data_IF_317279334478
#
_entry.id   IF_317279334478
#
_cell.length_a   1.000
_cell.length_b   1.000
_cell.length_c   1.000
_cell.angle_alpha   90.00
_cell.angle_beta   90.00
_cell.angle_gamma   90.00
#
_symmetry.space_group_name_H-M   'P 1'
#
loop_
_entity.id
_entity.type
_entity.pdbx_description
1 polymer ?
#
# COMPACT_ATOMS: atom_id res chain seq x y z
N UNK A 1 -1.65 15.99 6.66
CA UNK A 1 -0.71 15.63 6.34
C UNK A 1 0.37 15.16 6.64
N UNK A 2 1.32 16.24 7.44
CA UNK A 2 2.63 16.04 8.06
C UNK A 2 2.50 14.97 8.97
N UNK A 3 1.54 15.06 10.20
CA UNK A 3 1.47 14.08 11.16
C UNK A 3 1.65 12.62 10.77
N UNK A 4 0.31 12.39 9.48
CA UNK A 4 0.05 11.67 9.09
C UNK A 4 1.57 10.61 8.48
N UNK A 5 2.46 11.09 7.81
CA UNK A 5 3.54 11.62 6.94
C UNK A 5 4.79 10.51 7.79
N UNK A 6 4.61 11.02 9.08
CA UNK A 6 5.35 10.75 10.15
C UNK A 6 4.98 9.50 11.04
N UNK A 7 3.62 9.34 10.98
CA UNK A 7 3.29 8.12 11.78
C UNK A 7 3.84 6.61 10.66
N UNK A 8 3.23 7.20 9.30
CA UNK A 8 3.17 6.44 8.37
C UNK A 8 4.60 5.68 8.09
N UNK A 9 5.75 6.35 7.97
CA UNK A 9 7.10 6.21 8.19
C UNK A 9 7.21 5.60 9.13
N UNK A 10 7.46 5.70 10.60
CA UNK A 10 7.53 5.02 11.72
C UNK A 10 7.20 3.67 11.47
N UNK A 11 5.40 3.16 11.22
CA UNK A 11 5.43 1.91 10.88
C UNK A 11 6.08 1.43 9.75
N UNK A 12 6.43 1.88 8.38
CA UNK A 12 7.46 1.38 7.46
C UNK A 12 8.69 1.18 8.31
N UNK A 13 9.33 1.87 8.42
CA UNK A 13 10.75 1.74 9.12
C UNK A 13 10.96 0.66 10.37
N UNK A 14 9.96 0.39 11.15
CA UNK A 14 9.87 -0.03 12.56
C UNK A 14 9.75 -1.73 12.19
N UNK A 15 10.21 -2.53 10.56
CA UNK A 15 10.51 -3.35 10.54
C UNK A 15 12.08 -4.03 11.29
N UNK A 16 12.78 -3.00 10.50
CA UNK A 16 14.15 -3.27 10.87
C UNK A 16 14.24 -3.06 8.72
N UNK A 17 15.56 -3.87 8.82
CA UNK A 17 16.43 -4.31 7.66
C UNK A 17 15.30 -5.50 6.58
N UNK A 18 14.96 -5.14 5.54
CA UNK A 18 14.05 -6.57 4.72
C UNK A 18 15.16 -7.35 4.52
N UNK A 19 14.79 -8.88 4.73
CA UNK A 19 15.49 -9.75 4.34
C UNK A 19 16.91 -10.33 5.41
N UNK A 20 17.95 -9.90 4.55
CA UNK A 20 19.32 -11.15 5.37
C UNK A 20 20.41 -9.84 5.42
N UNK A 21 19.80 -8.35 5.45
CA UNK A 21 20.39 -7.31 5.81
C UNK A 21 19.68 -5.77 5.29
N UNK A 22 21.25 -5.07 5.48
CA UNK A 22 20.95 -3.82 4.64
C UNK A 22 20.74 -4.48 3.20
N UNK A 23 20.03 -3.32 2.13
CA UNK A 23 19.41 -3.73 1.27
C UNK A 23 19.75 -2.36 0.46
N UNK A 24 20.58 -2.13 -0.30
CA UNK A 24 20.67 -0.85 -1.42
C UNK A 24 18.94 -0.74 -2.18
N UNK A 25 18.70 0.17 -2.98
CA UNK A 25 17.66 -0.07 -3.49
C UNK A 25 17.39 -1.21 -4.66
N UNK A 26 18.20 -1.70 -5.04
CA UNK A 26 18.39 -2.83 -6.04
C UNK A 26 17.97 -3.98 -5.38
N UNK A 27 18.82 -3.80 -4.46
CA UNK A 27 18.71 -5.61 -3.26
C UNK A 27 17.11 -5.54 -2.82
N UNK A 28 16.29 -4.35 -2.51
CA UNK A 28 15.33 -3.92 -2.07
C UNK A 28 14.11 -4.69 -3.06
N UNK A 29 14.91 -4.05 -3.91
CA UNK A 29 13.76 -4.36 -5.41
C UNK A 29 13.69 -6.06 -5.78
N UNK A 30 14.78 -6.63 -5.77
CA UNK A 30 14.67 -8.22 -5.51
C UNK A 30 13.65 -8.82 -4.94
N UNK A 31 13.09 -8.39 -3.58
CA UNK A 31 12.56 -8.73 -2.75
C UNK A 31 11.05 -8.67 -2.82
N UNK A 32 10.80 -7.65 -3.54
CA UNK A 32 9.04 -7.72 -3.93
C UNK A 32 8.32 -8.80 -4.73
N UNK A 33 8.15 -9.62 -4.68
CA UNK A 33 7.24 -10.68 -4.88
C UNK A 33 5.93 -10.46 -5.10
N UNK A 34 5.36 -10.37 -4.16
CA UNK A 34 3.60 -10.22 -4.15
C UNK A 34 2.98 -9.52 -4.91
N UNK A 35 2.41 -10.12 -5.79
CA UNK A 35 1.21 -9.22 -6.88
C UNK A 35 0.65 -7.85 -6.24
N UNK A 36 -0.04 -7.67 -4.60
CA UNK A 36 -0.28 -6.53 -4.38
C UNK A 36 0.96 -5.54 -3.84
N UNK A 37 2.03 -5.73 -3.48
CA UNK A 37 3.10 -5.01 -3.14
C UNK A 37 3.52 -4.70 -4.79
N UNK A 38 3.66 -5.37 -5.69
CA UNK A 38 3.90 -4.83 -7.08
C UNK A 38 3.09 -3.73 -7.80
N UNK A 39 1.82 -4.28 -7.91
CA UNK A 39 0.32 -3.45 -7.78
C UNK A 39 0.66 -1.98 -7.18
N UNK A 40 1.26 -1.79 -6.28
CA UNK A 40 1.43 -0.58 -5.08
C UNK A 40 1.99 -0.21 -5.68
N UNK A 41 3.53 -0.26 -6.05
CA UNK A 41 4.43 -0.05 -6.81
C UNK A 41 4.02 0.50 -8.23
N UNK A 42 3.49 -0.10 -8.82
CA UNK A 42 2.67 0.07 -10.50
C UNK A 42 2.57 1.38 -10.00
N UNK A 43 0.98 1.34 -9.47
CA UNK A 43 0.36 2.48 -8.57
C UNK A 43 0.96 3.88 -8.67
N UNK A 44 2.35 4.20 -7.74
CA UNK A 44 2.89 4.61 -7.10
C UNK A 44 3.91 5.61 -8.20
N UNK A 45 4.07 4.56 -9.71
CA UNK A 45 4.95 4.75 -10.70
C UNK A 45 3.82 5.92 -11.77
N UNK A 46 2.67 5.25 -11.38
CA UNK A 46 1.83 6.50 -12.10
C UNK A 46 1.80 7.90 -11.53
N UNK A 47 2.08 7.59 -10.17
CA UNK A 47 1.64 9.01 -9.95
C UNK A 47 2.77 10.07 -9.76
N UNK A 48 4.53 9.63 -10.26
CA UNK A 48 5.32 10.12 -10.39
C UNK A 48 5.15 10.54 -11.78
N UNK A 49 4.69 10.09 -12.83
CA UNK A 49 4.76 10.37 -13.74
C UNK A 49 3.75 11.79 -14.24
N UNK A 50 2.31 11.26 -13.20
CA UNK A 50 1.30 12.68 -12.92
C UNK A 50 1.96 13.73 -12.32
N UNK A 51 2.24 13.67 -11.50
CA UNK A 51 3.02 14.55 -10.79
C UNK A 51 4.61 15.36 -11.29
N UNK A 52 5.06 15.04 -11.86
CA UNK A 52 6.36 15.17 -12.97
C UNK A 52 5.44 16.10 -13.98
N UNK A 53 4.63 15.43 -14.41
CA UNK A 53 3.97 16.75 -15.52
C UNK A 53 3.04 17.85 -15.33
N UNK A 54 2.54 17.83 -13.79
CA UNK A 54 1.80 19.07 -13.00
C UNK A 54 3.29 19.72 -12.69
N UNK A 55 4.87 19.37 -12.67
CA UNK A 55 5.49 20.12 -11.65
C UNK A 55 6.36 21.07 -13.18
N UNK A 56 6.09 20.13 -14.20
CA UNK A 56 6.71 20.49 -15.80
C UNK A 56 5.70 21.56 -16.03
N UNK A 57 3.98 21.48 -16.23
CA UNK A 57 3.73 22.67 -16.70
C UNK A 57 3.16 24.08 -15.32
N UNK A 58 3.84 24.05 -14.48
CA UNK A 58 3.65 24.42 -13.17
C UNK A 58 2.52 24.55 -12.73
N UNK A 59 1.96 23.48 -12.89
CA UNK A 59 0.86 23.24 -11.96
C UNK A 59 0.87 22.31 -10.68
N UNK A 60 1.44 22.88 -9.96
CA UNK A 60 2.10 22.76 -8.47
C UNK A 60 0.37 21.79 -7.69
N UNK A 61 -0.55 22.29 -7.95
CA UNK A 61 -1.38 21.92 -7.00
C UNK A 61 -2.19 20.64 -7.82
N UNK A 62 -2.10 20.02 -8.70
CA UNK A 62 -2.43 18.86 -9.69
C UNK A 62 -1.66 18.29 -8.77
N UNK A 63 -0.07 18.51 -9.08
CA UNK A 63 0.71 17.12 -9.09
C UNK A 63 0.56 16.95 -7.11
N UNK A 64 -0.05 18.00 -6.26
CA UNK A 64 0.19 17.93 -4.94
C UNK A 64 -1.11 16.93 -4.35
N UNK A 65 -2.44 17.66 -5.07
CA UNK A 65 -3.40 16.59 -5.10
C UNK A 65 -3.51 15.13 -5.66
N UNK A 66 -2.58 14.64 -6.68
CA UNK A 66 -2.16 13.11 -7.23
C UNK A 66 -1.15 12.46 -6.16
N UNK A 67 -0.19 13.11 -5.47
CA UNK A 67 0.73 12.63 -4.89
C UNK A 67 -0.13 12.42 -3.51
N UNK A 68 -0.98 13.35 -3.06
CA UNK A 68 -1.65 13.47 -1.35
C UNK A 68 -2.62 12.20 -1.80
N UNK A 69 -3.78 11.81 -2.59
CA UNK A 69 -4.68 11.11 -3.08
C UNK A 69 -4.24 9.67 -3.03
N UNK A 70 -2.79 9.63 -3.52
CA UNK A 70 -1.80 8.17 -3.53
C UNK A 70 -0.93 7.77 -2.17
N UNK A 71 -0.97 8.84 -1.41
CA UNK A 71 -0.28 9.18 -0.01
C UNK A 71 -1.74 8.27 0.76
N UNK A 72 -2.91 8.69 0.58
CA UNK A 72 -4.07 8.08 1.92
C UNK A 72 -4.60 6.99 1.21
N UNK A 73 -4.39 6.16 0.30
CA UNK A 73 -4.46 4.92 0.11
C UNK A 73 -3.35 4.26 0.11
N UNK A 74 -2.19 4.80 0.38
CA UNK A 74 -1.25 3.77 0.75
C UNK A 74 -1.30 3.75 2.07
N UNK A 75 -1.75 4.55 2.54
CA UNK A 75 -2.13 4.65 4.14
C UNK A 75 -3.19 3.87 4.86
N UNK A 76 -4.20 4.22 4.33
CA UNK A 76 -5.72 3.56 4.62
C UNK A 76 -5.80 2.32 4.04
N UNK A 77 -5.57 1.68 2.88
CA UNK A 77 -5.36 0.53 2.51
C UNK A 77 -4.32 -0.25 2.69
N UNK A 78 -3.54 0.08 1.66
CA UNK A 78 -2.26 -0.97 1.56
C UNK A 78 -1.72 -0.90 2.98
N UNK A 79 -1.10 -0.06 3.77
CA UNK A 79 -0.48 -0.35 4.96
C UNK A 79 -1.29 -1.54 5.87
N UNK A 80 -2.81 -1.43 5.49
CA UNK A 80 -3.43 -2.15 6.65
C UNK A 80 -3.69 -3.31 6.22
N UNK A 81 -3.60 -3.35 4.81
CA UNK A 81 -3.76 -4.92 3.94
C UNK A 81 -2.67 -5.65 3.89
N UNK A 82 -1.55 -5.03 3.72
CA UNK A 82 -0.24 -6.50 4.27
C UNK A 82 0.39 -6.21 5.55
N UNK A 83 -0.48 -5.70 6.24
CA UNK A 83 -0.13 -5.32 8.10
C UNK A 83 0.36 -6.48 8.56
N UNK A 84 -0.57 -7.88 8.30
CA UNK A 84 -0.18 -9.40 8.58
C UNK A 84 1.07 -9.99 7.98
N UNK A 85 0.80 -9.91 7.08
CA UNK A 85 2.29 -10.07 5.94
C UNK A 85 3.41 -9.39 6.07
N UNK A 86 3.62 -8.21 6.76
CA UNK A 86 4.98 -7.44 6.73
C UNK A 86 5.05 -8.03 8.68
N UNK A 87 4.15 -8.56 9.21
CA UNK A 87 4.41 -9.24 10.56
C UNK A 87 5.10 -10.21 10.73
N UNK A 88 5.39 -11.24 9.54
CA UNK A 88 5.96 -12.82 9.76
C UNK A 88 4.18 -13.35 9.39
N UNK A 89 3.32 -13.09 9.30
CA UNK A 89 1.68 -13.39 8.75
C UNK A 89 2.13 -14.55 7.48
N UNK A 90 2.91 -14.50 6.77
CA UNK A 90 2.55 -14.88 5.45
C UNK A 90 4.15 -15.90 5.45
N UNK A 91 4.79 -16.41 6.21
CA UNK A 91 6.24 -16.08 6.09
C UNK A 91 7.47 -15.10 5.72
N UNK A 92 8.53 -15.43 6.01
CA UNK A 92 9.33 -14.63 6.07
C UNK A 92 9.72 -13.98 4.75
N UNK A 93 9.34 -15.12 3.13
CA UNK A 93 9.75 -14.03 2.17
C UNK A 93 8.25 -13.36 2.18
N UNK A 94 7.21 -13.58 1.94
CA UNK A 94 5.99 -12.48 2.25
C UNK A 94 6.17 -11.15 2.88
N UNK A 95 6.78 -11.27 3.94
CA UNK A 95 7.49 -10.28 5.24
C UNK A 95 8.34 -9.75 4.16
N UNK A 96 9.31 -10.33 3.61
CA UNK A 96 10.40 -9.22 3.20
C UNK A 96 9.74 -8.76 1.97
N UNK A 97 8.96 -9.16 0.87
CA UNK A 97 8.27 -8.40 0.15
C UNK A 97 7.40 -7.48 0.58
N UNK A 98 6.36 -7.41 2.04
CA UNK A 98 5.57 -6.17 1.93
C UNK A 98 6.66 -5.20 2.74
N UNK A 99 7.83 -5.62 3.39
CA UNK A 99 8.93 -4.80 4.23
C UNK A 99 9.51 -3.83 2.66
N UNK A 100 10.11 -4.41 2.17
CA UNK A 100 10.75 -3.74 0.92
C UNK A 100 10.23 -2.90 0.15
N UNK A 101 8.61 -3.34 -0.37
CA UNK A 101 7.72 -2.36 -1.05
C UNK A 101 7.50 -0.92 0.09
N UNK A 102 6.92 -1.34 1.14
CA UNK A 102 7.29 -0.27 2.26
C UNK A 102 8.23 0.93 1.99
N UNK A 103 9.18 0.26 2.21
CA UNK A 103 10.35 0.91 1.88
C UNK A 103 10.44 2.11 0.78
N UNK A 104 10.29 0.88 -0.60
CA UNK A 104 10.27 1.41 -1.47
C UNK A 104 9.63 3.01 -1.94
N UNK A 105 8.24 2.33 -1.48
CA UNK A 105 7.26 3.61 -1.50
C UNK A 105 7.23 4.58 -0.54
N UNK A 106 7.53 4.40 0.52
CA UNK A 106 8.60 5.38 1.41
C UNK A 106 9.32 6.56 0.93
N UNK A 107 10.03 5.82 0.40
CA UNK A 107 11.64 6.83 -0.03
C UNK A 107 11.16 8.00 -1.23
N UNK A 108 10.19 7.42 -2.68
CA UNK A 108 9.57 7.95 -3.54
C UNK A 108 8.52 9.22 -3.08
N UNK A 109 7.54 8.43 -1.44
CA UNK A 109 6.56 9.38 -1.36
C UNK A 109 7.06 10.57 -0.56
N UNK A 110 8.15 9.78 0.27
CA UNK A 110 9.21 11.46 0.72
C UNK A 110 9.44 12.73 -0.28
N UNK A 111 10.11 12.09 -1.55
CA UNK A 111 10.42 12.85 -2.30
C UNK A 111 9.67 13.56 -3.22
N UNK A 112 8.41 13.09 -3.30
CA UNK A 112 7.13 13.39 -4.30
C UNK A 112 6.82 14.61 -3.14
N UNK A 113 6.72 14.46 -1.45
CA UNK A 113 6.11 15.20 -0.52
C UNK A 113 7.03 17.13 -0.43
N UNK A 114 8.11 16.46 -0.27
CA UNK A 114 9.15 17.64 -0.25
C UNK A 114 8.99 18.92 -0.47
N UNK A 115 8.92 19.21 -1.54
CA UNK A 115 8.27 20.49 -2.26
C UNK A 115 7.05 21.24 -1.32
N UNK A 116 6.28 20.21 -1.30
CA UNK A 116 5.25 20.84 -0.01
C UNK A 116 5.33 20.42 2.03
N UNK A 117 5.63 19.81 2.18
CA UNK A 117 6.01 19.42 3.66
C UNK A 117 7.28 19.38 3.89
N UNK A 118 8.34 20.35 3.61
CA UNK A 118 9.51 20.19 3.58
C UNK A 118 10.52 19.74 4.98
N UNK A 119 9.77 20.20 5.83
CA UNK A 119 10.39 19.55 7.05
C UNK A 119 10.26 18.58 7.58
N UNK A 120 8.31 18.04 7.30
CA UNK A 120 8.64 16.91 8.24
C UNK A 120 8.66 15.50 6.77
N UNK A 121 9.29 16.00 5.83
CA UNK A 121 10.05 14.78 5.28
C UNK A 121 11.49 15.23 4.98
N UNK A 122 11.77 16.20 5.66
CA UNK A 122 13.55 16.08 5.87
C UNK A 122 13.65 15.42 7.38
N UNK A 123 12.29 15.78 8.16
CA UNK A 123 12.85 14.98 9.28
C UNK A 123 12.62 13.13 9.41
N UNK A 124 11.94 13.06 8.46
CA UNK A 124 11.65 11.33 8.37
C UNK A 124 12.86 10.67 7.41
N UNK A 125 13.22 11.66 6.56
CA UNK A 125 14.75 11.37 5.77
C UNK A 125 15.55 11.27 6.51
N UNK A 126 15.79 12.15 7.23
CA UNK A 126 17.05 12.13 8.59
C UNK A 126 17.54 10.66 9.32
N UNK A 127 16.32 9.67 9.54
CA UNK A 127 15.85 8.57 10.15
C UNK A 127 16.80 7.21 9.53
N UNK A 128 16.69 7.31 8.32
CA UNK A 128 16.88 6.15 7.71
C UNK A 128 18.09 6.67 6.34
N UNK A 129 17.83 7.43 5.47
CA UNK A 129 18.55 8.19 4.30
C UNK A 129 19.57 9.25 4.72
N UNK A 130 19.90 9.67 5.41
CA UNK A 130 20.54 10.75 5.59
C UNK A 130 22.70 10.35 5.34
N UNK A 131 22.96 8.81 5.77
CA UNK A 131 24.19 7.97 5.60
C UNK A 131 24.09 8.10 3.93
N UNK A 132 22.99 7.99 2.97
CA UNK A 132 23.50 8.06 1.98
C UNK A 132 23.49 9.45 0.88
N UNK A 133 22.32 9.94 1.19
CA UNK A 133 21.93 11.47 0.85
C UNK A 133 21.13 12.08 2.09
N UNK A 134 22.36 13.39 2.09
CA UNK A 134 22.11 13.77 3.26
C UNK A 134 21.06 15.12 3.95
N UNK A 135 20.14 14.74 2.67
CA UNK A 135 18.73 15.78 2.91
C UNK A 135 18.23 15.38 1.83
N UNK A 136 16.52 15.18 1.96
CA UNK A 136 15.40 15.00 0.72
C UNK A 136 15.62 15.83 -0.25
N UNK A 137 15.78 17.42 -0.03
CA UNK A 137 16.20 18.32 -0.56
C UNK A 137 17.35 18.40 -1.52
N UNK A 138 17.75 17.61 -1.36
CA UNK A 138 19.25 16.88 -2.02
C UNK A 138 19.33 15.82 -3.24
N UNK A 139 18.09 14.76 -2.72
CA UNK A 139 18.02 13.41 -3.90
C UNK A 139 17.54 14.53 -5.00
N UNK A 140 17.82 13.14 -6.42
CA UNK A 140 16.74 13.41 -7.06
C UNK A 140 15.71 13.56 -7.45
N UNK A 141 14.43 13.75 -8.22
CA UNK A 141 13.38 13.56 -8.43
C UNK A 141 13.11 12.48 -8.61
N UNK A 142 11.88 11.72 -7.90
CA UNK A 142 11.62 10.26 -8.44
C UNK A 142 11.38 9.84 -9.99
N UNK A 143 11.81 8.76 -10.40
CA UNK A 143 11.64 8.41 -11.92
C UNK A 143 10.99 6.86 -11.99
N UNK A 144 10.15 6.60 -12.73
CA UNK A 144 9.38 5.04 -13.18
C UNK A 144 11.29 3.80 -13.58
N UNK A 145 12.53 4.60 -13.70
CA UNK A 145 13.57 4.05 -14.19
C UNK A 145 14.18 3.59 -12.94
N UNK A 146 13.73 4.02 -11.72
CA UNK A 146 15.01 3.50 -10.59
C UNK A 146 14.22 1.57 -10.32
N UNK A 147 15.38 1.59 -9.64
CA UNK A 147 15.15 0.08 -9.48
C UNK A 147 13.72 -0.74 -8.70
N UNK A 148 13.92 0.67 -7.46
CA UNK A 148 12.45 0.68 -6.40
C UNK A 148 11.22 0.53 -7.19
N UNK A 149 10.91 1.39 -8.29
CA UNK A 149 9.60 1.61 -9.36
C UNK A 149 9.85 0.59 -10.19
N UNK A 150 10.81 0.47 -11.06
CA UNK A 150 11.22 -0.91 -11.76
C UNK A 150 10.63 -2.25 -10.83
N UNK A 151 10.49 -2.72 -9.86
CA UNK A 151 10.05 -3.86 -9.35
C UNK A 151 8.68 -3.72 -9.61
N UNK A 152 7.68 -2.79 -9.41
CA UNK A 152 6.15 -2.86 -9.55
C UNK A 152 6.15 -2.45 -11.43
N UNK A 153 7.14 -2.71 -12.13
CA UNK A 153 6.42 -2.27 -13.71
C UNK A 153 5.44 -3.30 -14.60
N UNK A 154 5.54 -4.55 -14.05
CA UNK A 154 4.82 -5.84 -14.20
C UNK A 154 3.26 -5.73 -13.39
N UNK A 155 3.16 -5.09 -12.68
CA UNK A 155 2.15 -5.24 -11.43
C UNK A 155 0.57 -4.49 -12.14
N UNK A 156 -0.17 -5.00 -11.95
CA UNK A 156 -1.45 -4.37 -11.93
C UNK A 156 -1.99 -3.23 -11.16
N UNK A 157 -1.52 -1.92 -11.68
CA UNK A 157 -1.92 -0.91 -10.88
C UNK A 157 -3.32 -0.58 -10.39
N UNK A 158 -4.41 -1.15 -11.12
CA UNK A 158 -5.64 -1.64 -10.37
C UNK A 158 -5.55 -2.35 -8.87
N UNK A 159 -4.98 -2.96 -9.23
CA UNK A 159 -5.39 -4.43 -7.58
C UNK A 159 -5.29 -4.21 -6.92
N UNK A 160 -4.60 -2.82 -5.89
CA UNK A 160 -4.39 -1.98 -5.18
C UNK A 160 -5.76 -1.50 -4.67
N UNK A 161 -6.30 -0.61 -6.06
CA UNK A 161 -7.76 0.36 -5.56
C UNK A 161 -9.08 -1.14 -5.48
N UNK A 162 -8.86 -1.87 -6.02
CA UNK A 162 -9.96 -3.12 -6.48
C UNK A 162 -10.04 -3.81 -4.50
N UNK A 163 -8.78 -4.28 -3.93
CA UNK A 163 -9.15 -4.93 -2.89
C UNK A 163 -9.26 -3.95 -1.59
N UNK A 164 -8.72 -2.38 -2.24
CA UNK A 164 -9.39 -1.34 -1.40
C UNK A 164 -10.98 -1.58 -0.85
N UNK A 165 -11.33 -1.67 -2.14
CA UNK A 165 -12.98 -1.43 -2.36
C UNK A 165 -13.82 -2.66 -1.49
N UNK A 166 -13.25 -3.78 -1.72
CA UNK A 166 -13.35 -5.05 -1.11
C UNK A 166 -13.05 -5.04 0.55
N UNK A 167 -12.08 -4.60 1.06
CA UNK A 167 -12.06 -4.17 2.10
C UNK A 167 -12.60 -3.58 2.81
N UNK A 168 -13.09 -2.23 2.19
CA UNK A 168 -14.16 -1.23 2.46
C UNK A 168 -15.56 -1.92 2.53
N UNK A 169 -15.84 -2.40 1.67
CA UNK A 169 -17.41 -3.15 1.40
C UNK A 169 -17.31 -4.39 2.90
N UNK A 170 -16.20 -4.66 3.40
CA UNK A 170 -15.92 -5.78 4.70
C UNK A 170 -16.25 -4.81 5.86
N UNK A 171 -15.70 -3.96 6.02
CA UNK A 171 -15.74 -2.89 6.63
C UNK A 171 -17.23 -2.40 6.94
N UNK A 172 -17.53 -1.98 5.90
CA UNK A 172 -19.05 -1.67 6.41
C UNK A 172 -19.87 -2.59 7.00
N UNK A 173 -20.05 -3.89 6.35
CA UNK A 173 -20.87 -4.91 6.63
C UNK A 173 -20.91 -4.64 8.34
N UNK A 174 -19.57 -4.76 9.09
CA UNK A 174 -19.55 -4.90 10.42
C UNK A 174 -20.32 -3.89 10.88
N UNK A 175 -19.81 -2.60 10.40
CA UNK A 175 -20.39 -1.34 10.89
C UNK A 175 -21.66 -0.84 10.86
N UNK A 176 -22.50 -1.66 9.90
CA UNK A 176 -23.64 -2.18 9.57
C UNK A 176 -24.43 -3.08 10.53
N UNK A 177 -23.73 -3.81 10.84
CA UNK A 177 -24.31 -5.15 12.51
C UNK A 177 -23.77 -4.46 13.23
N UNK A 178 -22.87 -2.92 13.88
CA UNK A 178 -22.91 -2.84 14.98
C UNK A 178 -21.48 -3.68 15.79
N UNK A 179 -20.81 -4.48 15.16
CA UNK A 179 -19.47 -5.03 15.92
C UNK A 179 -18.54 -4.41 15.68
N UNK A 180 -17.63 -4.70 15.92
CA UNK A 180 -16.31 -4.07 16.65
C UNK A 180 -15.26 -4.43 14.99
N UNK A 181 -14.14 -4.05 14.49
CA UNK A 181 -13.76 -4.32 13.28
C UNK A 181 -12.95 -5.30 13.66
N UNK A 182 -12.81 -6.18 14.96
CA UNK A 182 -12.01 -7.15 15.18
C UNK A 182 -12.93 -7.84 15.05
N UNK A 183 -14.32 -8.25 14.79
CA UNK A 183 -15.41 -9.18 14.81
C UNK A 183 -14.77 -10.19 13.42
N UNK A 184 -14.87 -11.72 13.60
CA UNK A 184 -14.84 -12.51 12.37
C UNK A 184 -15.75 -12.45 11.40
N UNK A 185 -15.36 -12.38 10.11
CA UNK A 185 -16.34 -12.96 9.43
C UNK A 185 -16.37 -14.63 8.69
N UNK A 186 -17.28 -14.92 8.81
CA UNK A 186 -16.87 -16.25 8.73
C UNK A 186 -17.37 -16.82 7.37
N UNK A 187 -18.55 -16.18 6.57
CA UNK A 187 -18.68 -16.13 5.40
C UNK A 187 -18.78 -14.84 4.72
N UNK A 188 -18.42 -15.35 3.17
CA UNK A 188 -18.70 -13.50 2.69
C UNK A 188 -19.07 -14.03 1.13
N UNK A 189 -19.68 -13.26 0.53
CA UNK A 189 -19.43 -13.16 -0.98
C UNK A 189 -18.55 -12.07 -1.54
N UNK A 190 -17.65 -12.01 -2.30
CA UNK A 190 -17.04 -10.85 -3.06
C UNK A 190 -17.54 -10.79 -4.81
N UNK A 191 -18.47 -10.10 -5.03
CA UNK A 191 -18.77 -10.06 -6.20
C UNK A 191 -18.07 -8.87 -7.12
N UNK A 192 -17.53 -9.16 -8.48
CA UNK A 192 -17.54 -8.12 -9.74
C UNK A 192 -17.75 -8.46 -10.72
N UNK A 193 -17.00 -7.58 -11.90
CA UNK A 193 -16.52 -8.31 -13.19
C UNK A 193 -15.27 -8.99 -13.39
N UNK A 194 -15.01 -9.93 -13.87
CA UNK A 194 -14.33 -11.32 -14.14
C UNK A 194 -12.39 -10.46 -13.40
N UNK A 195 -12.50 -9.34 -14.33
CA UNK A 195 -10.93 -9.09 -13.99
C UNK A 195 -11.08 -8.54 -12.52
N UNK A 196 -11.93 -7.79 -12.09
CA UNK A 196 -12.03 -7.52 -10.50
C UNK A 196 -12.28 -8.62 -10.05
N UNK A 197 -12.64 -9.69 -9.71
CA UNK A 197 -13.11 -11.44 -9.01
C UNK A 197 -10.96 -11.59 -8.89
N UNK A 198 -10.49 -11.68 -10.76
CA UNK A 198 -9.32 -11.96 -10.36
C UNK A 198 -8.13 -11.48 -9.72
N UNK A 199 -8.17 -9.83 -9.54
CA UNK A 199 -7.53 -9.06 -8.57
C UNK A 199 -7.41 -9.92 -7.18
N UNK A 200 -9.00 -9.91 -6.84
CA UNK A 200 -9.44 -10.40 -5.31
C UNK A 200 -8.85 -11.06 -5.05
N UNK A 201 -8.78 -12.32 -5.58
CA UNK A 201 -8.07 -13.36 -5.34
C UNK A 201 -6.77 -13.63 -6.00
N UNK A 202 -6.24 -12.65 -6.54
CA UNK A 202 -4.67 -12.45 -6.76
C UNK A 202 -3.94 -12.28 -5.02
N UNK A 203 -4.85 -11.43 -4.26
CA UNK A 203 -4.84 -10.71 -2.89
C UNK A 203 -5.74 -11.24 -1.75
N UNK A 204 -5.78 -12.24 -2.07
CA UNK A 204 -7.11 -12.96 -1.19
C UNK A 204 -6.02 -12.86 0.63
N UNK A 205 -5.51 -13.29 0.47
CA UNK A 205 -4.25 -13.44 1.62
C UNK A 205 -4.36 -12.85 2.69
N UNK A 206 -4.31 -11.07 1.83
CA UNK A 206 -4.27 -9.79 2.69
C UNK A 206 -5.55 -9.37 3.15
N UNK A 207 -5.93 -9.54 2.00
CA UNK A 207 -7.55 -9.27 1.85
C UNK A 207 -8.37 -9.96 3.54
N UNK A 208 -8.16 -11.31 3.60
CA UNK A 208 -8.67 -12.11 4.61
C UNK A 208 -8.15 -11.96 5.94
N UNK A 209 -6.95 -11.65 5.93
CA UNK A 209 -6.10 -11.32 6.98
C UNK A 209 -6.22 -9.38 7.88
N UNK A 210 -6.64 -8.89 6.78
CA UNK A 210 -7.16 -7.24 7.14
C UNK A 210 -8.52 -7.21 7.70
N UNK A 211 -9.77 -8.46 7.11
CA UNK A 211 -10.63 -7.91 6.64
C UNK A 211 -11.19 -8.75 8.14
N UNK A 212 -10.32 -9.88 8.43
CA UNK A 212 -10.75 -11.35 9.33
C UNK A 212 -11.79 -11.87 8.95
N UNK A 213 -11.67 -12.50 7.51
CA UNK A 213 -12.57 -13.20 6.41
C UNK A 213 -11.87 -14.40 6.94
N UNK A 214 -12.39 -15.60 7.53
CA UNK A 214 -12.31 -17.05 7.38
C UNK A 214 -12.35 -17.52 5.87
N UNK A 215 -13.59 -17.35 4.73
CA UNK A 215 -14.17 -17.89 3.92
C UNK A 215 -14.55 -16.94 3.08
N UNK A 216 -14.13 -16.88 1.60
CA UNK A 216 -14.73 -16.16 0.81
C UNK A 216 -15.63 -17.12 -0.41
N UNK A 217 -16.76 -16.70 -1.23
CA UNK A 217 -17.40 -17.05 -2.77
C UNK A 217 -17.05 -16.01 -3.24
N UNK A 218 -16.90 -16.11 -4.74
CA UNK A 218 -16.66 -15.46 -5.48
C UNK A 218 -17.90 -15.04 -6.73
N UNK A 219 -18.17 -14.52 -7.19
CA UNK A 219 -19.28 -14.18 -8.05
C UNK A 219 -19.31 -12.94 -8.93
N UNK A 220 -20.32 -12.97 -10.07
CA UNK A 220 -20.16 -12.32 -10.74
C UNK A 220 -20.97 -11.07 -11.01
N UNK A 221 -20.53 -9.56 -10.42
CA UNK A 221 -20.99 -8.27 -10.92
C UNK A 221 -21.05 -7.36 -11.76
N UNK A 222 -21.87 -6.11 -11.95
CA UNK A 222 -21.19 -5.07 -12.23
C UNK A 222 -20.20 -4.13 -12.03
N UNK A 223 -20.27 -4.34 -10.90
CA UNK A 223 -19.04 -3.77 -9.90
C UNK A 223 -18.87 -4.14 -8.77
N UNK A 224 -17.73 -4.03 -7.85
CA UNK A 224 -17.73 -5.23 -6.68
C UNK A 224 -18.47 -4.37 -5.93
N UNK A 225 -18.72 -5.35 -5.12
CA UNK A 225 -19.66 -5.92 -3.87
C UNK A 225 -19.54 -6.84 -3.20
N UNK A 226 -19.49 -6.70 -1.81
CA UNK A 226 -19.42 -7.66 -0.86
C UNK A 226 -21.07 -7.97 -0.26
N UNK A 227 -21.43 -8.78 -0.25
CA UNK A 227 -22.73 -9.05 0.44
C UNK A 227 -22.95 -10.59 0.87
N UNK A 228 -23.84 -10.88 1.53
CA UNK A 228 -24.40 -12.10 1.97
C UNK A 228 -23.04 -12.97 3.28
N UNK A 229 -22.65 -11.74 3.72
CA UNK A 229 -21.89 -12.06 4.98
C UNK A 229 -22.62 -12.45 5.85
N UNK A 230 -21.46 -13.52 6.62
CA UNK A 230 -22.11 -14.16 7.73
C UNK A 230 -21.31 -13.77 8.93
N UNK A 231 -21.27 -13.11 10.13
CA UNK A 231 -20.56 -13.07 11.40
C UNK A 231 -20.54 -13.92 12.03
N UNK A 232 -19.08 -14.35 13.15
CA UNK A 232 -18.68 -15.21 14.14
C UNK A 232 -20.07 -14.21 14.88
N UNK A 233 -20.42 -15.31 15.73
CA UNK A 233 -21.16 -14.90 17.28
C UNK A 233 -20.49 -14.42 17.80
N UNK A 234 -20.67 -12.76 19.07
CA UNK A 234 -20.22 -12.10 19.96
C UNK A 234 -19.69 -13.55 20.64
N UNK A 235 -18.54 -13.22 21.33
CA UNK A 235 -17.55 -13.67 21.95
C UNK A 235 -17.80 -13.11 23.15
N UNK A 236 -18.13 -14.31 24.33
CA UNK A 236 -18.90 -13.97 25.44
C UNK A 236 -17.41 -13.72 26.36
#
# INVERSE_FOLDING_TARGET
LAIKVLNASKFALGFGEPGDGPADDAALATLVTEPLDRAMLAALGLVVDKATKGFEAYDHTRALEDTESFFWTFCDDYIELVKDRAHGGHGAAGAASAQAALRIALDVQLRLLAPFLPYATEEVWSWWRAASVPSVHRAAWPSTAEPGLAAGRDGDAALLGTVGQALAGIRKVKSDAKVGMKAVVTTVTLAGPEAATARLRAAEADLFAAGRVQQATYAEAASIEVRDAELAPPQA
#
